data_IF_387683535448
#
_entry.id   IF_387683535448
#
_cell.length_a   1.000
_cell.length_b   1.000
_cell.length_c   1.000
_cell.angle_alpha   90.00
_cell.angle_beta   90.00
_cell.angle_gamma   90.00
#
_symmetry.space_group_name_H-M   'P 1'
#
loop_
_entity.id
_entity.type
_entity.pdbx_description
1 polymer ?
#
# COMPACT_ATOMS: atom_id res chain seq x y z
N UNK A 1 13.38 16.05 13.58
CA UNK A 1 12.54 15.58 12.42
C UNK A 1 11.62 16.55 11.50
N UNK A 2 10.58 16.64 12.33
CA UNK A 2 9.83 18.34 12.24
C UNK A 2 10.25 19.50 11.97
N UNK A 3 11.01 19.87 13.13
CA UNK A 3 12.01 21.00 13.03
C UNK A 3 12.77 21.10 12.20
N UNK A 4 13.43 20.35 11.71
CA UNK A 4 14.53 19.93 10.73
C UNK A 4 13.24 20.08 9.51
N UNK A 5 12.76 19.79 9.40
CA UNK A 5 11.29 20.03 8.22
C UNK A 5 10.93 21.30 8.14
N UNK A 6 11.01 22.30 9.26
CA UNK A 6 10.32 23.68 8.93
C UNK A 6 11.42 24.70 8.68
N UNK A 7 12.49 23.98 8.94
CA UNK A 7 13.82 25.13 8.50
C UNK A 7 13.48 24.95 6.86
N UNK A 8 12.73 24.02 6.32
CA UNK A 8 12.58 24.24 4.45
C UNK A 8 11.40 25.21 4.16
N UNK A 9 11.48 25.84 2.92
CA UNK A 9 10.29 25.82 2.45
C UNK A 9 9.30 25.16 1.95
N UNK A 10 7.71 25.45 2.60
CA UNK A 10 6.99 24.45 2.12
C UNK A 10 7.20 23.92 0.46
N UNK A 11 7.13 24.83 -0.62
CA UNK A 11 7.73 24.83 -1.78
C UNK A 11 8.80 23.61 -2.19
N UNK A 12 9.54 23.50 -1.50
CA UNK A 12 10.80 22.74 -1.66
C UNK A 12 10.92 21.38 -0.46
N UNK A 13 9.81 20.77 -0.26
CA UNK A 13 9.14 19.69 0.74
C UNK A 13 8.54 18.96 -0.42
N UNK A 14 8.63 17.89 -0.56
CA UNK A 14 7.89 17.08 -0.86
C UNK A 14 6.38 17.06 -0.50
N UNK A 15 5.31 16.66 -0.79
CA UNK A 15 3.71 16.50 -0.15
C UNK A 15 3.96 15.21 0.40
N UNK A 16 4.46 14.24 0.04
CA UNK A 16 4.42 12.90 0.59
C UNK A 16 5.40 12.74 2.58
N UNK A 17 6.39 13.76 2.30
CA UNK A 17 7.21 14.18 3.29
C UNK A 17 6.06 14.63 4.46
N UNK A 18 5.43 15.70 4.26
CA UNK A 18 4.41 16.61 5.04
C UNK A 18 3.10 15.59 5.60
N UNK A 19 2.92 14.53 4.64
CA UNK A 19 1.91 13.52 5.06
C UNK A 19 2.18 12.60 5.98
N UNK A 20 3.52 12.36 6.06
CA UNK A 20 4.48 11.56 6.72
C UNK A 20 4.85 11.87 7.88
N UNK A 21 4.78 13.19 8.58
CA UNK A 21 5.20 13.98 9.13
C UNK A 21 3.33 14.31 10.39
N UNK A 22 2.57 14.27 9.23
CA UNK A 22 0.87 14.28 10.62
C UNK A 22 0.55 13.46 10.43
N UNK A 23 0.91 12.09 9.71
CA UNK A 23 0.22 10.76 9.74
C UNK A 23 1.13 9.99 11.77
N UNK A 24 2.56 10.69 11.99
CA UNK A 24 3.55 10.54 13.11
C UNK A 24 3.07 11.83 14.08
N UNK A 25 2.25 12.26 14.00
CA UNK A 25 1.77 13.70 15.25
C UNK A 25 3.76 14.22 14.75
N UNK A 26 3.97 14.62 14.35
CA UNK A 26 5.71 15.20 14.53
C UNK A 26 5.05 16.86 14.58
N UNK A 27 5.01 17.00 15.85
CA UNK A 27 5.09 18.34 16.31
C UNK A 27 5.68 18.44 17.02
N UNK A 28 6.81 20.01 16.50
CA UNK A 28 7.74 20.47 17.39
C UNK A 28 7.35 20.90 18.73
N UNK A 29 8.43 20.59 19.60
CA UNK A 29 7.55 20.50 21.38
C UNK A 29 8.90 21.25 22.37
N UNK A 30 10.11 21.61 21.56
CA UNK A 30 11.05 22.28 22.68
C UNK A 30 11.68 23.03 22.43
N UNK A 31 11.86 24.03 23.24
CA UNK A 31 12.34 25.74 23.14
C UNK A 31 13.85 25.50 22.24
N UNK A 32 13.88 26.23 20.94
CA UNK A 32 15.08 26.72 20.38
C UNK A 32 15.92 27.16 21.03
N UNK A 33 16.03 27.68 22.25
CA UNK A 33 16.49 28.80 22.73
C UNK A 33 17.48 28.06 23.43
N UNK A 34 17.43 26.54 23.81
CA UNK A 34 17.71 25.47 24.88
C UNK A 34 18.02 24.46 24.14
N UNK A 35 19.33 23.70 24.25
CA UNK A 35 19.82 22.84 23.51
C UNK A 35 18.89 21.59 23.94
N UNK A 36 18.77 20.90 22.35
CA UNK A 36 17.76 19.74 22.50
C UNK A 36 17.94 18.73 23.34
N UNK A 37 19.13 17.99 23.78
CA UNK A 37 19.40 17.03 24.25
C UNK A 37 19.10 16.99 25.60
N UNK A 38 19.17 18.09 26.48
CA UNK A 38 19.24 18.06 27.70
C UNK A 38 17.85 18.10 27.98
N UNK A 39 17.19 18.94 26.86
CA UNK A 39 15.22 19.10 26.70
C UNK A 39 14.84 17.54 26.70
N UNK A 40 15.48 16.95 25.98
CA UNK A 40 14.63 15.22 25.22
C UNK A 40 15.42 14.77 27.06
N UNK A 41 16.30 14.57 27.25
CA UNK A 41 16.58 14.10 28.82
C UNK A 41 15.58 14.05 29.64
N UNK A 42 15.53 15.57 30.18
CA UNK A 42 14.91 16.08 31.27
C UNK A 42 12.87 15.58 31.35
N UNK A 43 12.67 15.12 29.72
CA UNK A 43 11.44 14.73 29.32
C UNK A 43 10.51 13.24 29.38
N UNK A 44 12.37 12.79 28.95
CA UNK A 44 12.25 11.53 29.22
C UNK A 44 12.51 10.61 31.29
N UNK A 45 13.36 11.62 31.56
CA UNK A 45 13.40 11.32 32.83
C UNK A 45 15.18 10.21 32.46
N UNK A 46 15.76 10.64 31.83
CA UNK A 46 17.06 10.38 31.64
C UNK A 46 18.01 11.07 32.16
N UNK A 47 19.02 10.28 32.61
CA UNK A 47 20.09 11.04 33.13
C UNK A 47 21.28 11.58 31.84
N UNK A 48 22.03 12.60 32.04
CA UNK A 48 22.98 13.33 31.25
C UNK A 48 23.77 12.25 30.28
N UNK A 49 24.35 10.97 31.52
CA UNK A 49 25.43 9.86 31.03
C UNK A 49 24.64 9.24 29.97
N UNK A 50 23.68 8.13 30.68
CA UNK A 50 23.09 7.91 29.71
C UNK A 50 22.56 8.24 28.37
N UNK A 51 22.05 9.68 28.01
CA UNK A 51 21.79 10.10 27.13
C UNK A 51 23.04 10.45 25.94
N UNK A 52 24.31 10.60 26.34
CA UNK A 52 25.26 10.46 25.37
C UNK A 52 25.81 9.28 25.48
N UNK A 53 25.77 7.97 26.02
CA UNK A 53 25.92 6.69 25.62
C UNK A 53 24.83 6.19 24.48
N UNK A 54 23.70 6.52 24.51
CA UNK A 54 22.84 6.05 23.62
C UNK A 54 22.74 7.15 22.22
N UNK A 55 23.37 8.33 22.71
CA UNK A 55 23.73 9.19 21.13
C UNK A 55 24.99 8.72 20.86
N UNK A 56 26.30 8.21 21.54
CA UNK A 56 27.17 7.60 20.79
C UNK A 56 26.52 6.48 20.28
N UNK A 57 26.19 5.52 21.00
CA UNK A 57 25.78 3.94 20.22
C UNK A 57 24.90 4.65 19.11
N UNK A 58 24.12 5.69 18.43
CA UNK A 58 22.80 5.68 17.72
C UNK A 58 24.15 6.24 16.32
N UNK A 59 25.10 7.12 17.14
CA UNK A 59 26.16 7.63 15.73
C UNK A 59 26.61 6.16 15.55
N UNK A 60 26.94 5.58 15.90
CA UNK A 60 28.07 4.46 16.15
C UNK A 60 26.89 3.24 15.20
N UNK A 61 26.31 3.37 15.59
CA UNK A 61 24.46 2.46 14.62
C UNK A 61 24.74 3.49 13.24
N UNK A 62 24.54 4.31 12.73
CA UNK A 62 24.38 5.04 11.99
C UNK A 62 25.35 5.81 10.87
N UNK A 63 26.39 5.13 11.67
CA UNK A 63 27.58 5.29 10.53
C UNK A 63 27.92 4.10 10.23
N UNK A 64 27.60 2.57 10.50
CA UNK A 64 27.47 1.72 10.05
C UNK A 64 26.57 0.97 9.02
N UNK A 65 25.57 1.70 8.98
CA UNK A 65 24.34 1.56 7.74
C UNK A 65 24.66 1.57 6.22
N UNK A 66 24.16 1.21 5.89
CA UNK A 66 24.54 1.03 4.22
C UNK A 66 23.53 2.58 3.47
N UNK A 67 24.42 3.46 2.64
CA UNK A 67 23.84 4.32 1.70
C UNK A 67 22.13 3.44 1.35
N UNK A 68 20.82 4.28 1.45
CA UNK A 68 19.63 4.30 1.12
C UNK A 68 19.49 5.28 -0.16
N UNK A 69 18.97 4.43 -1.02
CA UNK A 69 18.37 5.04 -2.33
C UNK A 69 17.66 6.55 -1.77
N UNK A 70 17.73 7.23 -2.42
CA UNK A 70 16.62 8.42 -2.34
C UNK A 70 15.31 8.28 -3.11
N UNK A 71 14.57 7.70 -2.90
CA UNK A 71 13.28 7.14 -3.17
C UNK A 71 12.32 8.91 -3.16
N UNK A 72 12.60 9.45 -2.43
CA UNK A 72 11.83 10.38 -2.22
C UNK A 72 12.97 11.95 -2.30
N UNK A 73 13.45 13.22 -2.83
CA UNK A 73 14.06 14.17 -2.80
C UNK A 73 13.76 14.33 -1.22
N UNK A 74 15.11 14.77 -0.50
CA UNK A 74 15.20 15.21 0.68
C UNK A 74 14.49 16.64 1.00
N UNK A 75 14.22 16.64 2.47
CA UNK A 75 13.98 18.10 2.75
C UNK A 75 14.57 19.09 2.08
N UNK A 76 13.97 20.24 1.19
CA UNK A 76 14.53 21.21 1.25
C UNK A 76 15.13 21.33 -0.53
N UNK A 77 15.16 19.90 -1.12
CA UNK A 77 15.55 19.74 -2.62
C UNK A 77 14.61 19.26 -3.32
N UNK A 78 12.92 19.59 -3.17
CA UNK A 78 12.03 19.18 -4.02
C UNK A 78 11.93 20.17 -4.87
N UNK A 79 11.88 19.91 -6.63
CA UNK A 79 11.52 20.77 -7.05
C UNK A 79 9.88 20.43 -7.76
N UNK A 80 9.60 21.58 -8.46
CA UNK A 80 8.26 21.20 -9.01
C UNK A 80 8.22 20.09 -9.50
N UNK A 81 8.71 19.14 -10.55
CA UNK A 81 8.78 18.53 -11.63
C UNK A 81 8.69 16.94 -10.21
N UNK A 82 9.53 17.26 -9.28
CA UNK A 82 9.45 15.94 -8.21
C UNK A 82 7.70 16.09 -7.45
N UNK A 83 7.49 16.78 -7.27
CA UNK A 83 5.93 17.27 -6.76
C UNK A 83 4.47 17.14 -7.96
N UNK A 84 5.24 17.43 -9.25
CA UNK A 84 4.04 17.03 -9.95
C UNK A 84 3.70 15.31 -10.74
N UNK A 85 4.98 14.91 -10.37
CA UNK A 85 4.63 13.21 -10.51
C UNK A 85 3.79 12.50 -8.91
N UNK A 86 3.57 13.18 -8.07
CA UNK A 86 2.94 12.82 -7.03
C UNK A 86 1.40 12.73 -6.85
N UNK A 87 1.23 13.45 -7.82
CA UNK A 87 -0.29 13.87 -8.15
C UNK A 87 -0.17 15.25 -7.23
N UNK A 88 -1.25 16.19 -8.14
CA UNK A 88 -1.52 17.66 -6.72
C UNK A 88 -2.79 17.49 -5.98
N UNK A 89 -1.89 17.49 -5.05
CA UNK A 89 -3.43 17.66 -3.63
C UNK A 89 -2.81 18.87 -3.35
N UNK A 90 -3.87 19.64 -3.61
CA UNK A 90 -4.16 21.11 -3.13
C UNK A 90 -5.10 20.84 -2.20
N UNK A 91 -5.11 21.31 -0.78
CA UNK A 91 -5.86 21.14 0.38
C UNK A 91 -7.06 22.10 0.48
N UNK A 92 -7.87 21.42 0.03
CA UNK A 92 -9.44 21.74 0.30
C UNK A 92 -10.27 20.82 1.80
N UNK A 93 -10.03 22.20 2.51
CA UNK A 93 -10.96 21.43 3.94
C UNK A 93 -11.70 20.09 3.76
N UNK A 94 -11.44 18.78 4.87
CA UNK A 94 -12.72 17.73 4.45
C UNK A 94 -14.10 18.56 4.21
N UNK A 95 -15.04 18.02 3.82
CA UNK A 95 -16.37 18.18 4.07
C UNK A 95 -16.45 17.41 4.81
N UNK A 96 -17.68 17.94 6.02
CA UNK A 96 -18.52 17.24 7.13
C UNK A 96 -19.68 16.10 6.81
N UNK A 97 -19.52 15.40 7.35
CA UNK A 97 -21.14 14.29 7.16
C UNK A 97 -21.98 15.14 7.24
N UNK A 98 -22.38 16.38 7.71
CA UNK A 98 -23.71 16.76 6.92
C UNK A 98 -23.22 17.63 5.97
N UNK A 99 -22.56 17.86 5.38
CA UNK A 99 -22.45 18.47 3.84
C UNK A 99 -22.84 17.40 2.75
N UNK A 100 -22.15 16.54 2.83
CA UNK A 100 -22.25 15.24 2.20
C UNK A 100 -23.97 15.01 2.19
N UNK A 101 -24.55 14.93 3.59
CA UNK A 101 -26.26 14.41 3.57
C UNK A 101 -27.06 15.18 2.84
N UNK A 102 -26.63 16.81 2.68
CA UNK A 102 -27.36 17.95 2.02
C UNK A 102 -27.59 17.84 0.75
N UNK A 103 -26.63 17.46 0.13
CA UNK A 103 -25.69 17.04 -1.54
C UNK A 103 -26.53 15.77 -2.04
N UNK A 104 -27.11 15.00 -1.28
CA UNK A 104 -27.41 13.53 -1.48
C UNK A 104 -29.01 13.82 -1.55
N UNK A 105 -29.43 14.63 -0.73
CA UNK A 105 -30.87 15.00 -0.44
C UNK A 105 -31.06 16.12 -2.14
N UNK A 106 -30.10 16.78 -2.57
CA UNK A 106 -30.43 17.41 -3.49
C UNK A 106 -30.74 16.90 -4.91
N UNK A 107 -29.65 15.33 -4.71
CA UNK A 107 -29.53 15.09 -6.14
C UNK A 107 -31.13 13.95 -6.04
N UNK A 108 -31.70 13.68 -5.27
CA UNK A 108 -32.62 12.54 -5.47
C UNK A 108 -34.06 13.24 -6.28
N UNK A 109 -33.93 15.05 -6.19
CA UNK A 109 -35.09 15.66 -6.31
C UNK A 109 -35.19 16.25 -7.89
N UNK A 110 -34.69 16.04 -8.82
CA UNK A 110 -34.98 15.99 -10.23
C UNK A 110 -34.89 14.73 -11.43
N UNK A 111 -36.61 14.59 -12.29
CA UNK A 111 -36.74 13.88 -13.09
C UNK A 111 -37.15 14.80 -14.40
N UNK A 112 -36.54 14.27 -15.64
CA UNK A 112 -36.18 14.52 -16.91
C UNK A 112 -35.45 15.84 -17.16
N UNK A 113 -34.74 15.40 -18.31
CA UNK A 113 -34.09 15.93 -19.71
C UNK A 113 -32.55 15.95 -19.86
N UNK A 114 -32.81 15.07 -21.27
CA UNK A 114 -31.56 15.17 -22.55
C UNK A 114 -30.15 14.59 -21.99
N UNK A 115 -30.04 14.44 -23.32
CA UNK A 115 -28.24 13.57 -23.29
C UNK A 115 -26.93 15.34 -23.73
N UNK A 116 -26.39 14.68 -22.62
CA UNK A 116 -25.22 16.38 -22.82
C UNK A 116 -25.10 17.14 -21.72
N UNK A 117 -23.84 16.02 -20.31
CA UNK A 117 -23.61 17.27 -19.39
C UNK A 117 -22.34 16.67 -19.36
N UNK A 118 -21.18 16.99 -19.61
CA UNK A 118 -19.84 16.81 -19.05
C UNK A 118 -20.20 16.28 -17.65
N UNK A 119 -20.15 15.52 -16.62
CA UNK A 119 -20.28 15.69 -15.75
C UNK A 119 -18.68 15.80 -15.05
N UNK A 120 -18.44 16.82 -14.22
CA UNK A 120 -17.02 16.55 -13.29
C UNK A 120 -16.67 15.60 -12.90
N UNK A 121 -15.30 14.86 -13.73
CA UNK A 121 -14.93 13.36 -13.61
C UNK A 121 -14.51 13.76 -11.78
N UNK A 122 -14.70 12.72 -10.72
CA UNK A 122 -14.72 12.53 -9.56
C UNK A 122 -13.38 12.63 -9.59
N UNK A 123 -12.89 13.56 -8.39
CA UNK A 123 -11.12 13.70 -8.24
C UNK A 123 -10.46 12.36 -7.48
N UNK A 124 -8.70 12.00 -7.77
CA UNK A 124 -8.01 11.13 -7.14
C UNK A 124 -8.31 10.83 -5.55
N UNK A 125 -8.66 12.17 -4.73
CA UNK A 125 -9.14 12.20 -3.62
C UNK A 125 -10.28 11.54 -2.98
N UNK A 126 -11.43 12.35 -3.81
CA UNK A 126 -13.00 11.58 -3.84
C UNK A 126 -13.04 10.28 -3.83
N UNK A 127 -12.44 9.23 -5.02
CA UNK A 127 -12.32 8.43 -4.89
C UNK A 127 -11.36 7.46 -3.86
N UNK A 128 -10.40 8.10 -3.36
CA UNK A 128 -9.70 7.25 -2.22
C UNK A 128 -10.05 7.30 -0.98
N UNK A 129 -11.23 8.41 -1.10
CA UNK A 129 -11.68 8.83 0.83
C UNK A 129 -12.93 7.65 0.65
N UNK A 130 -13.87 7.63 -0.62
CA UNK A 130 -14.72 6.59 -0.63
C UNK A 130 -14.43 5.40 -0.76
N UNK A 131 -12.71 5.01 -0.69
CA UNK A 131 -12.93 3.65 -0.50
C UNK A 131 -11.73 3.65 0.90
N UNK A 132 -11.50 4.20 1.54
CA UNK A 132 -11.19 4.42 2.65
C UNK A 132 -11.95 4.56 3.43
N UNK A 133 -13.62 4.57 3.23
CA UNK A 133 -14.41 4.94 4.01
C UNK A 133 -15.39 3.34 3.99
N UNK A 134 -14.95 2.68 2.58
CA UNK A 134 -15.81 1.26 2.74
C UNK A 134 -14.95 0.47 2.74
N UNK A 135 -13.35 0.84 3.40
CA UNK A 135 -12.61 -0.41 4.21
C UNK A 135 -12.73 -0.27 5.58
N UNK A 136 -13.03 0.94 6.00
CA UNK A 136 -13.17 1.49 7.64
C UNK A 136 -14.40 0.57 8.08
N UNK A 137 -15.57 0.88 7.30
CA UNK A 137 -17.21 0.11 7.65
C UNK A 137 -16.27 -0.94 7.33
N UNK A 138 -16.41 -1.76 6.81
CA UNK A 138 -15.50 -3.32 6.45
C UNK A 138 -14.82 -3.98 7.93
N UNK A 139 -14.38 -3.05 8.50
CA UNK A 139 -13.31 -3.17 9.56
C UNK A 139 -14.16 -3.36 11.09
N UNK A 140 -15.46 -2.38 10.55
CA UNK A 140 -15.98 -2.13 11.51
C UNK A 140 -17.35 -3.28 12.16
N UNK A 141 -17.70 -3.93 11.23
CA UNK A 141 -18.78 -4.66 11.26
C UNK A 141 -18.85 -5.77 11.28
N UNK A 142 -19.25 -6.29 12.55
CA UNK A 142 -19.59 -8.22 12.79
C UNK A 142 -19.73 -8.56 11.84
N UNK A 143 -20.47 -8.47 10.90
CA UNK A 143 -21.15 -9.37 9.77
C UNK A 143 -20.36 -9.35 8.91
N UNK A 144 -19.90 -10.83 8.52
CA UNK A 144 -18.64 -10.98 7.47
C UNK A 144 -19.08 -11.06 5.97
N UNK A 145 -20.12 -10.97 5.45
CA UNK A 145 -20.84 -10.97 4.25
C UNK A 145 -20.88 -9.51 4.11
N UNK A 146 -21.26 -8.71 4.99
CA UNK A 146 -21.33 -6.93 4.82
C UNK A 146 -19.32 -6.53 4.40
N UNK A 147 -19.00 -7.07 5.52
CA UNK A 147 -17.66 -6.56 5.40
C UNK A 147 -17.06 -7.18 4.28
N UNK A 148 -17.16 -8.42 3.69
CA UNK A 148 -16.45 -8.91 2.03
C UNK A 148 -17.61 -7.87 1.06
N UNK A 149 -18.58 -7.11 0.85
CA UNK A 149 -19.19 -6.51 0.04
C UNK A 149 -18.85 -5.15 0.51
N UNK A 150 -18.53 -4.60 1.52
CA UNK A 150 -18.06 -3.33 1.52
C UNK A 150 -16.67 -2.71 0.94
N UNK A 151 -15.29 -4.15 1.21
CA UNK A 151 -14.29 -4.46 0.79
C UNK A 151 -14.06 -4.54 -0.64
N UNK A 152 -15.18 -5.32 -1.19
CA UNK A 152 -15.16 -5.42 -2.85
C UNK A 152 -15.72 -4.00 -3.21
N UNK A 153 -16.92 -3.22 -2.66
CA UNK A 153 -16.96 -2.38 -2.77
C UNK A 153 -15.98 -1.32 -3.52
N UNK A 154 -15.35 -0.84 -1.75
CA UNK A 154 -14.02 -0.43 -2.39
C UNK A 154 -13.05 -0.55 -3.74
N UNK A 155 -12.42 -1.67 -3.71
CA UNK A 155 -11.90 -1.98 -5.18
C UNK A 155 -12.36 -2.40 -6.24
N UNK A 156 -13.67 -2.39 -6.64
CA UNK A 156 -14.34 -2.17 -7.82
C UNK A 156 -14.25 -0.83 -8.03
N UNK A 157 -14.17 0.13 -7.09
CA UNK A 157 -13.76 1.72 -7.24
C UNK A 157 -12.95 1.99 -7.96
N UNK A 158 -11.74 1.42 -7.07
CA UNK A 158 -10.22 1.41 -7.55
C UNK A 158 -10.14 1.01 -8.78
N UNK A 159 -10.38 -0.58 -9.56
CA UNK A 159 -10.22 -1.16 -10.56
C UNK A 159 -10.45 -0.58 -11.58
N UNK A 160 -12.34 0.03 -11.52
CA UNK A 160 -12.57 0.85 -12.34
C UNK A 160 -12.17 2.33 -12.63
N UNK A 161 -11.83 2.98 -11.34
CA UNK A 161 -11.31 4.38 -11.95
C UNK A 161 -9.57 4.31 -12.19
N UNK A 162 -8.95 3.43 -12.26
CA UNK A 162 -7.67 3.10 -12.82
C UNK A 162 -7.90 2.61 -14.45
N UNK A 163 -8.78 2.07 -14.74
CA UNK A 163 -8.71 1.80 -15.99
C UNK A 163 -9.70 2.73 -16.66
N UNK A 164 -10.65 3.57 -16.15
CA UNK A 164 -11.06 5.05 -16.27
C UNK A 164 -10.23 5.95 -16.65
N UNK A 165 -9.14 6.05 -15.61
CA UNK A 165 -7.75 7.02 -15.54
C UNK A 165 -6.70 6.38 -17.42
N UNK A 166 -6.15 5.17 -17.09
CA UNK A 166 -5.72 4.58 -18.19
C UNK A 166 -6.57 4.59 -19.72
N UNK A 167 -7.93 4.58 -19.60
CA UNK A 167 -8.67 5.07 -20.89
C UNK A 167 -8.56 6.56 -21.34
N UNK A 168 -8.78 6.89 -20.11
CA UNK A 168 -8.65 8.78 -20.54
C UNK A 168 -7.52 9.20 -21.06
N UNK A 169 -6.09 8.78 -20.39
CA UNK A 169 -4.80 9.06 -20.74
C UNK A 169 -4.45 8.00 -21.88
N UNK A 170 -5.04 7.00 -22.96
CA UNK A 170 -5.13 6.74 -23.89
C UNK A 170 -5.61 7.21 -25.11
N UNK A 171 -6.69 8.40 -24.75
CA UNK A 171 -7.52 8.73 -26.00
C UNK A 171 -6.85 10.68 -25.71
N UNK A 172 -5.76 11.02 -24.69
CA UNK A 172 -5.79 12.53 -24.40
C UNK A 172 -4.82 12.83 -26.49
N UNK A 173 -4.68 13.68 -26.50
CA UNK A 173 -4.55 14.44 -27.79
C UNK A 173 -2.94 14.36 -27.41
N UNK A 174 -2.51 14.68 -26.16
CA UNK A 174 -1.01 14.53 -25.79
C UNK A 174 -1.38 13.26 -24.50
N UNK A 175 -0.42 12.42 -24.49
CA UNK A 175 0.03 11.53 -23.79
C UNK A 175 0.68 12.00 -22.39
N UNK A 176 0.82 11.68 -21.55
CA UNK A 176 1.40 12.35 -20.00
C UNK A 176 2.13 10.84 -20.33
N UNK A 177 3.69 11.30 -20.21
CA UNK A 177 4.45 10.47 -19.86
C UNK A 177 4.08 9.76 -18.30
N UNK A 178 4.19 8.31 -18.24
CA UNK A 178 4.03 7.99 -17.35
C UNK A 178 5.61 7.75 -16.17
N UNK A 179 4.59 8.25 -15.33
CA UNK A 179 5.49 8.74 -14.11
C UNK A 179 5.36 7.44 -13.17
N UNK A 180 6.85 6.65 -12.39
CA UNK A 180 7.14 5.80 -11.76
C UNK A 180 7.27 6.43 -10.43
N UNK A 181 7.09 5.81 -9.46
CA UNK A 181 7.71 6.49 -8.06
C UNK A 181 7.75 5.13 -7.29
N UNK A 182 8.61 5.58 -6.12
CA UNK A 182 8.92 4.26 -5.00
C UNK A 182 8.46 4.31 -3.84
N UNK A 183 7.91 3.33 -2.81
CA UNK A 183 7.35 3.38 -1.88
C UNK A 183 8.17 2.39 -0.88
N UNK A 184 8.44 2.53 -0.03
CA UNK A 184 8.80 1.76 0.96
C UNK A 184 7.88 0.89 1.90
N UNK A 185 7.32 -0.67 2.01
CA UNK A 185 6.62 -1.22 3.03
C UNK A 185 7.46 -1.97 4.13
N UNK A 186 7.67 -1.04 5.26
CA UNK A 186 8.24 -1.83 6.22
C UNK A 186 7.57 -3.26 6.84
N UNK A 187 8.45 -4.32 7.18
CA UNK A 187 7.86 -5.97 7.43
C UNK A 187 8.39 -5.75 8.64
N UNK A 188 7.97 -6.04 10.45
CA UNK A 188 8.28 -6.48 11.09
C UNK A 188 8.74 -8.55 11.23
N UNK A 189 9.60 -8.06 11.47
CA UNK A 189 9.50 -9.72 12.65
C UNK A 189 8.86 -10.14 13.14
N UNK A 190 8.60 -11.61 13.25
CA UNK A 190 9.25 -12.58 12.90
C UNK A 190 8.80 -12.71 11.49
N UNK A 191 9.47 -13.43 10.27
CA UNK A 191 8.75 -14.27 9.26
C UNK A 191 9.50 -13.07 8.09
N UNK A 192 10.28 -12.17 8.36
CA UNK A 192 10.54 -11.31 7.32
C UNK A 192 10.24 -12.00 5.84
N UNK A 193 11.21 -12.75 5.28
CA UNK A 193 11.03 -13.69 4.35
C UNK A 193 9.36 -13.69 3.69
N UNK A 194 8.93 -14.37 4.36
CA UNK A 194 7.41 -14.87 3.70
C UNK A 194 6.48 -14.00 3.53
N UNK A 195 7.09 -12.32 4.37
CA UNK A 195 6.05 -11.37 4.52
C UNK A 195 6.52 -10.53 3.09
N UNK A 196 7.55 -10.90 2.79
CA UNK A 196 8.36 -10.08 1.41
C UNK A 196 7.84 -10.85 0.61
N UNK A 197 7.30 -12.12 0.54
CA UNK A 197 7.04 -12.57 -0.46
C UNK A 197 5.44 -12.21 -0.86
N UNK A 198 4.79 -12.31 0.18
CA UNK A 198 3.35 -11.94 -0.05
C UNK A 198 3.35 -10.38 -0.71
N UNK A 199 4.62 -9.44 -0.48
CA UNK A 199 4.22 -7.91 -0.75
C UNK A 199 5.00 -8.19 -2.55
N UNK A 200 5.60 -8.70 -2.74
CA UNK A 200 6.36 -9.08 -4.21
C UNK A 200 4.98 -9.68 -5.13
N UNK A 201 4.16 -10.66 -4.79
CA UNK A 201 3.07 -11.01 -5.22
C UNK A 201 2.19 -10.13 -5.57
N UNK A 202 1.68 -9.41 -4.21
CA UNK A 202 0.43 -8.33 -4.93
C UNK A 202 1.05 -7.02 -5.54
N UNK A 203 2.62 -7.10 -5.52
CA UNK A 203 3.10 -5.55 -6.24
C UNK A 203 3.07 -6.44 -7.99
N UNK A 204 3.28 -7.15 -8.07
CA UNK A 204 3.90 -8.06 -9.22
C UNK A 204 2.24 -7.84 -10.08
N UNK A 205 1.09 -8.40 -9.45
CA UNK A 205 -0.08 -8.45 -9.63
C UNK A 205 -0.69 -7.05 -10.30
N UNK A 206 -0.18 -6.21 -9.64
CA UNK A 206 -0.57 -5.18 -9.61
C UNK A 206 0.30 -4.01 -10.52
N UNK A 207 1.33 -4.39 -11.44
CA UNK A 207 2.42 -3.95 -12.79
C UNK A 207 3.59 -2.98 -11.92
N UNK A 208 3.21 -3.45 -10.59
CA UNK A 208 4.43 -2.83 -9.70
C UNK A 208 6.02 -3.86 -9.46
N UNK A 209 7.46 -3.56 -9.50
CA UNK A 209 8.67 -4.01 -9.21
C UNK A 209 8.86 -4.10 -8.24
N UNK A 210 9.55 -5.17 -7.20
CA UNK A 210 9.52 -5.41 -5.35
C UNK A 210 11.22 -5.21 -5.31
N UNK A 211 11.77 -4.70 -4.39
CA UNK A 211 12.99 -4.66 -4.23
C UNK A 211 13.34 -5.10 -2.73
N UNK A 212 13.69 -5.97 -2.31
CA UNK A 212 13.44 -6.48 -0.92
C UNK A 212 14.77 -6.25 -0.51
N UNK A 213 14.98 -5.17 1.23
CA UNK A 213 16.29 -4.90 1.91
C UNK A 213 16.22 -5.71 3.16
N UNK A 214 15.96 -6.92 3.27
CA UNK A 214 16.18 -7.72 4.91
C UNK A 214 16.56 -7.11 5.68
N UNK A 215 17.88 -6.77 5.81
CA UNK A 215 18.78 -6.72 6.94
C UNK A 215 17.98 -5.50 7.22
N UNK A 216 17.37 -4.36 6.78
CA UNK A 216 16.53 -3.66 6.99
C UNK A 216 15.01 -3.63 7.54
N UNK A 217 14.79 -4.76 6.84
CA UNK A 217 13.37 -4.80 7.30
C UNK A 217 12.11 -4.25 6.15
N UNK A 218 12.67 -3.89 5.12
CA UNK A 218 11.59 -3.46 4.17
C UNK A 218 11.80 -3.78 3.01
N UNK A 219 10.73 -3.66 2.18
CA UNK A 219 10.51 -3.60 0.39
C UNK A 219 10.54 -2.73 0.13
N UNK A 220 11.13 -1.90 -1.23
CA UNK A 220 10.83 -0.92 -1.65
C UNK A 220 9.98 -1.52 -2.92
N UNK A 221 9.08 -0.89 -3.33
CA UNK A 221 8.22 -1.47 -3.97
C UNK A 221 8.15 0.20 -5.66
N UNK A 222 8.13 -0.16 -6.35
CA UNK A 222 8.23 0.92 -7.69
C UNK A 222 6.75 0.55 -8.56
N UNK A 223 6.28 1.42 -8.80
CA UNK A 223 5.13 1.24 -9.55
C UNK A 223 4.32 2.87 -9.71
N UNK A 224 3.29 3.04 -10.13
CA UNK A 224 2.55 4.14 -10.44
C UNK A 224 1.89 4.55 -9.06
N UNK A 225 1.88 5.71 -8.61
CA UNK A 225 1.13 6.14 -6.89
C UNK A 225 -0.15 5.66 -6.85
N UNK A 226 -0.78 5.68 -8.12
CA UNK A 226 -2.24 4.68 -7.38
C UNK A 226 -1.94 3.26 -7.63
N UNK A 227 -1.21 2.46 -7.98
CA UNK A 227 -0.70 1.19 -8.12
C UNK A 227 0.34 0.97 -6.96
N UNK A 228 1.17 2.22 -6.02
CA UNK A 228 1.34 1.83 -4.93
C UNK A 228 0.93 1.94 -3.94
N UNK A 229 0.20 2.77 -4.21
CA UNK A 229 -1.11 3.01 -2.76
C UNK A 229 -2.49 1.78 -2.90
N UNK A 230 -2.83 1.11 -3.57
CA UNK A 230 -3.44 -0.22 -3.84
C UNK A 230 -2.16 -1.16 -3.05
N UNK A 231 -0.85 -1.25 -3.79
CA UNK A 231 0.30 -2.70 -3.33
C UNK A 231 -0.49 -2.47 -1.36
N UNK A 232 0.13 -1.10 -1.07
CA UNK A 232 0.03 -0.71 0.39
C UNK A 232 -0.53 -1.37 0.98
N UNK A 233 -1.76 -0.85 0.44
CA UNK A 233 -3.37 -1.57 1.65
C UNK A 233 -3.33 -2.69 1.38
N UNK A 234 -3.62 -3.67 0.06
CA UNK A 234 -3.70 -4.83 0.08
C UNK A 234 -2.71 -5.67 0.58
N UNK A 235 -1.30 -5.24 1.13
CA UNK A 235 -0.66 -5.82 1.61
C UNK A 235 -0.51 -6.11 2.81
N UNK A 236 -1.04 -4.30 3.71
CA UNK A 236 -1.26 -5.02 5.17
C UNK A 236 -2.29 -5.11 5.42
N UNK A 237 -3.63 -5.66 4.75
CA UNK A 237 -4.89 -6.26 4.79
C UNK A 237 -4.36 -7.72 4.85
N UNK A 238 -3.87 -7.90 4.10
CA UNK A 238 -3.78 -9.84 3.42
C UNK A 238 -2.65 -10.12 4.66
N UNK A 239 -1.68 -9.32 5.51
CA UNK A 239 -0.89 -9.46 5.95
C UNK A 239 -1.32 -9.65 7.65
N UNK A 240 -2.25 -8.79 7.64
CA UNK A 240 -3.45 -9.02 9.19
C UNK A 240 -4.51 -10.26 8.95
N UNK A 241 -4.74 -10.56 7.59
CA UNK A 241 -5.40 -11.63 7.37
C UNK A 241 -5.01 -12.94 7.65
N UNK A 242 -3.67 -12.87 6.78
CA UNK A 242 -2.31 -13.93 7.33
C UNK A 242 -2.41 -14.17 8.74
N UNK A 243 -1.82 -13.18 9.41
CA UNK A 243 -2.00 -13.24 11.14
C UNK A 243 -2.92 -14.11 11.48
N UNK A 244 -4.61 -13.83 11.41
CA UNK A 244 -5.45 -13.71 11.93
C UNK A 244 -5.91 -15.48 11.73
N UNK A 245 -5.44 -15.66 10.69
CA UNK A 245 -5.93 -17.52 10.00
C UNK A 245 -4.82 -18.20 10.68
N UNK A 246 -3.62 -17.83 10.61
CA UNK A 246 -2.50 -19.08 11.04
C UNK A 246 -2.95 -18.83 12.70
N UNK A 247 -3.46 -17.81 13.67
CA UNK A 247 -3.76 -18.28 15.39
C UNK A 247 -4.88 -18.68 15.27
N UNK A 248 -6.34 -18.94 14.41
CA UNK A 248 -7.56 -19.51 14.22
C UNK A 248 -7.06 -21.00 13.95
N UNK A 249 -6.25 -21.18 13.08
CA UNK A 249 -5.56 -22.57 13.11
C UNK A 249 -5.56 -23.56 14.42
N UNK A 250 -4.95 -22.70 15.36
CA UNK A 250 -4.90 -23.24 16.72
C UNK A 250 -3.62 -24.58 16.72
N UNK A 251 -3.93 -24.87 17.82
CA UNK A 251 -2.90 -25.86 18.38
C UNK A 251 -3.06 -27.09 17.97
N UNK A 252 -3.12 -27.69 16.56
CA UNK A 252 -3.10 -28.93 15.96
C UNK A 252 -1.77 -30.01 16.29
N UNK A 253 -2.34 -30.84 17.05
CA UNK A 253 -0.76 -31.91 17.38
C UNK A 253 -1.55 -33.41 16.03
N UNK A 254 -0.93 -32.94 15.23
CA UNK A 254 -0.91 -33.76 14.10
C UNK A 254 0.11 -34.93 14.21
N UNK A 255 -0.10 -36.10 13.94
CA UNK A 255 1.23 -37.22 13.89
C UNK A 255 2.54 -36.67 12.91
N UNK A 256 1.80 -35.61 11.84
CA UNK A 256 3.15 -35.60 11.27
C UNK A 256 3.66 -33.85 11.74
N UNK A 257 3.55 -33.71 12.92
CA UNK A 257 4.09 -32.18 13.01
C UNK A 257 3.06 -31.19 13.80
N UNK A 258 3.48 -30.40 14.88
CA UNK A 258 2.59 -29.34 15.55
C UNK A 258 2.64 -27.90 14.63
N UNK A 259 0.99 -27.40 14.65
CA UNK A 259 0.91 -26.18 13.91
C UNK A 259 1.66 -25.33 14.90
N UNK A 260 2.11 -25.22 15.62
CA UNK A 260 3.22 -24.31 16.57
C UNK A 260 4.77 -24.19 16.38
N UNK A 261 4.94 -25.08 14.98
CA UNK A 261 6.59 -24.58 15.00
C UNK A 261 6.64 -23.47 14.20
N UNK A 262 8.06 -23.30 14.16
CA UNK A 262 8.63 -22.32 13.35
C UNK A 262 8.10 -22.59 11.34
N UNK A 263 8.45 -24.13 11.74
CA UNK A 263 8.52 -24.39 10.10
C UNK A 263 6.96 -24.55 9.18
N UNK A 264 6.17 -25.13 10.39
CA UNK A 264 4.78 -24.78 9.80
C UNK A 264 4.75 -23.26 9.96
N UNK A 265 4.64 -22.60 10.71
CA UNK A 265 4.33 -21.06 10.04
C UNK A 265 5.44 -20.24 8.95
N UNK A 266 6.14 -20.87 8.88
CA UNK A 266 6.66 -20.29 7.56
C UNK A 266 6.72 -21.16 6.43
N UNK A 267 6.14 -22.22 5.97
CA UNK A 267 5.67 -22.64 5.13
C UNK A 267 4.10 -22.68 5.03
N UNK A 268 3.14 -21.72 5.79
CA UNK A 268 1.86 -21.38 6.20
C UNK A 268 1.79 -19.82 5.27
N UNK A 269 2.59 -19.13 5.56
CA UNK A 269 3.09 -18.06 5.24
C UNK A 269 3.53 -17.62 3.90
N UNK A 270 4.91 -18.40 3.36
CA UNK A 270 4.68 -19.33 2.01
C UNK A 270 3.88 -19.44 1.09
N UNK A 271 3.27 -20.50 1.05
CA UNK A 271 2.10 -20.80 0.74
C UNK A 271 0.81 -19.90 0.24
N UNK A 272 0.72 -18.98 1.87
CA UNK A 272 -0.45 -17.94 1.55
C UNK A 272 0.26 -17.24 0.20
N UNK A 273 0.93 -16.41 0.56
CA UNK A 273 1.84 -15.37 -0.24
C UNK A 273 1.58 -15.58 -1.43
N UNK A 274 2.09 -17.37 -1.98
CA UNK A 274 2.08 -17.71 -3.59
C UNK A 274 0.94 -18.08 -3.97
N UNK A 275 -0.01 -18.66 -3.07
CA UNK A 275 -1.58 -18.83 -3.54
C UNK A 275 -2.09 -17.67 -3.99
N UNK A 276 -1.78 -16.55 -2.92
CA UNK A 276 -2.55 -15.00 -3.11
C UNK A 276 -1.93 -14.00 -4.16
N UNK A 277 -1.03 -14.93 -4.60
CA UNK A 277 0.01 -14.18 -5.91
C UNK A 277 -0.96 -14.81 -7.06
N UNK A 278 -1.13 -16.52 -7.26
CA UNK A 278 -1.84 -17.17 -8.63
C UNK A 278 -3.24 -16.04 -8.45
N UNK A 279 -3.96 -16.09 -7.64
CA UNK A 279 -5.51 -15.64 -7.37
C UNK A 279 -5.53 -13.85 -8.08
N UNK A 280 -4.86 -13.69 -7.89
CA UNK A 280 -4.63 -11.94 -7.99
C UNK A 280 -4.38 -12.15 -10.03
N UNK A 281 -3.56 -13.01 -10.62
CA UNK A 281 -3.00 -12.46 -11.48
C UNK A 281 -4.08 -13.40 -12.47
N UNK A 282 -4.74 -14.77 -11.68
CA UNK A 282 -5.94 -14.86 -12.64
C UNK A 282 -7.34 -13.90 -12.79
N UNK A 283 -7.05 -12.77 -11.45
CA UNK A 283 -8.17 -11.73 -11.68
C UNK A 283 -7.53 -10.96 -12.55
N UNK A 284 -6.33 -10.62 -13.08
CA UNK A 284 -5.59 -9.51 -13.48
C UNK A 284 -5.84 -9.85 -15.29
N UNK A 285 -5.65 -11.30 -15.34
CA UNK A 285 -5.82 -11.26 -16.29
C UNK A 285 -7.06 -11.73 -17.21
N UNK A 286 -7.88 -12.01 -16.41
CA UNK A 286 -9.30 -11.71 -17.02
C UNK A 286 -9.97 -10.55 -17.09
N UNK A 287 -9.46 -9.56 -15.94
CA UNK A 287 -9.35 -8.29 -16.74
C UNK A 287 -8.77 -7.34 -17.66
N UNK A 288 -7.84 -8.21 -18.17
CA UNK A 288 -6.96 -7.63 -19.40
C UNK A 288 -7.32 -8.42 -20.80
N UNK A 289 -8.11 -9.29 -20.21
CA UNK A 289 -8.92 -10.08 -21.73
C UNK A 289 -10.45 -9.06 -21.86
N UNK A 290 -10.66 -8.73 -21.10
CA UNK A 290 -11.67 -8.46 -21.06
C UNK A 290 -11.88 -6.60 -21.45
N UNK A 291 -10.55 -6.26 -21.08
CA UNK A 291 -10.32 -4.56 -21.72
C UNK A 291 -9.70 -4.47 -23.38
N UNK A 292 -9.67 -5.82 -23.63
CA UNK A 292 -9.40 -5.97 -25.23
C UNK A 292 -7.55 -5.02 -25.31
N UNK A 293 -7.38 -4.69 -26.62
CA UNK A 293 -5.75 -4.36 -26.70
C UNK A 293 -5.35 -2.94 -26.85
N UNK A 294 -6.75 -2.34 -26.43
CA UNK A 294 -6.20 -0.74 -26.18
C UNK A 294 -5.41 -0.26 -24.92
N UNK A 295 -5.65 -1.27 -23.94
CA UNK A 295 -4.65 -1.10 -22.50
C UNK A 295 -3.18 -0.86 -22.67
N UNK A 296 -2.92 -2.60 -23.90
CA UNK A 296 -1.56 -2.45 -23.95
C UNK A 296 -0.44 -1.63 -24.04
N UNK A 297 -0.59 -0.51 -25.07
CA UNK A 297 0.40 0.67 -24.98
C UNK A 297 0.38 1.29 -23.29
N UNK A 298 -0.57 1.57 -22.92
CA UNK A 298 -0.58 2.30 -21.28
C UNK A 298 0.44 1.49 -20.18
N UNK A 299 -0.38 -0.24 -20.70
CA UNK A 299 0.82 -0.85 -19.30
C UNK A 299 1.99 -0.96 -20.19
N UNK A 300 2.35 -0.91 -21.44
CA UNK A 300 3.91 -1.19 -21.58
C UNK A 300 4.67 0.10 -21.03
N UNK A 301 3.83 1.76 -21.17
CA UNK A 301 4.63 2.68 -20.78
C UNK A 301 4.80 2.87 -19.30
N UNK A 302 3.78 2.14 -18.91
CA UNK A 302 4.30 1.88 -17.13
C UNK A 302 5.18 1.00 -16.66
N UNK A 303 5.26 0.06 -17.80
CA UNK A 303 6.22 -0.85 -17.63
C UNK A 303 7.90 -0.50 -17.58
N UNK A 304 7.97 0.31 -18.40
CA UNK A 304 8.82 1.43 -19.07
C UNK A 304 9.27 2.31 -17.79
N UNK A 305 8.43 3.16 -17.43
CA UNK A 305 8.67 3.85 -16.40
C UNK A 305 8.89 3.32 -15.22
N UNK A 306 8.80 2.16 -15.02
CA UNK A 306 9.29 1.54 -13.56
C UNK A 306 10.32 0.44 -13.95
N UNK A 307 11.22 -0.10 -15.05
CA UNK A 307 12.18 -0.42 -15.09
C UNK A 307 13.33 0.79 -15.20
N UNK A 308 13.30 1.98 -15.81
CA UNK A 308 13.43 3.21 -15.70
C UNK A 308 14.42 3.28 -14.45
N UNK A 309 12.75 3.59 -13.82
CA UNK A 309 13.42 3.99 -12.17
C UNK A 309 14.05 2.63 -11.61
N UNK A 310 14.24 1.70 -11.48
CA UNK A 310 14.55 -0.07 -11.08
C UNK A 310 15.67 0.61 -11.65
N UNK A 311 16.17 0.65 -12.86
CA UNK A 311 17.42 1.08 -13.13
C UNK A 311 18.07 1.51 -12.75
N UNK A 312 17.83 2.82 -12.20
CA UNK A 312 18.38 4.48 -11.62
C UNK A 312 18.69 4.11 -10.16
N UNK A 313 17.46 3.58 -9.44
CA UNK A 313 18.02 3.08 -8.16
C UNK A 313 18.49 2.15 -7.68
N UNK A 314 18.58 1.02 -8.50
CA UNK A 314 19.22 -0.33 -8.05
C UNK A 314 20.20 -0.51 -8.71
N UNK A 315 20.90 -0.05 -9.18
CA UNK A 315 22.32 -0.17 -10.36
C UNK A 315 23.34 -1.08 -9.83
N UNK A 316 23.02 -1.41 -9.37
CA UNK A 316 23.84 -2.73 -7.96
C UNK A 316 23.04 -3.94 -7.91
N UNK A 317 23.85 -4.82 -8.37
CA UNK A 317 23.01 -6.40 -8.59
C UNK A 317 22.37 -6.47 -7.54
N UNK A 318 21.20 -7.17 -7.98
CA UNK A 318 19.35 -7.82 -7.42
C UNK A 318 20.10 -8.92 -7.48
N UNK A 319 19.89 -9.81 -6.64
CA UNK A 319 19.65 -11.44 -6.97
C UNK A 319 18.82 -11.29 -6.54
N UNK A 320 17.89 -12.86 -7.58
CA UNK A 320 16.64 -13.26 -7.60
C UNK A 320 16.39 -14.16 -6.02
N UNK A 321 15.57 -13.94 -5.27
CA UNK A 321 15.02 -14.63 -4.21
C UNK A 321 14.10 -15.89 -4.52
N UNK A 322 15.00 -17.23 -4.14
CA UNK A 322 13.62 -18.22 -3.47
C UNK A 322 13.52 -18.49 -2.22
N UNK A 323 12.49 -19.16 -1.96
CA UNK A 323 11.98 -19.53 -1.04
C UNK A 323 11.35 -20.99 -1.03
N UNK A 324 12.05 -21.78 -0.08
CA UNK A 324 11.67 -23.07 0.23
C UNK A 324 10.76 -23.10 1.29
N UNK A 325 9.47 -24.42 1.15
CA UNK A 325 8.76 -25.16 2.52
C UNK A 325 8.91 -26.38 2.62
N UNK A 326 9.37 -26.44 3.87
CA UNK A 326 9.69 -28.12 4.61
C UNK A 326 8.44 -28.56 5.37
N UNK A 327 7.00 -27.59 5.50
CA UNK A 327 6.30 -28.39 6.48
C UNK A 327 4.75 -28.29 5.39
N UNK A 328 4.64 -30.09 5.35
CA UNK A 328 3.75 -29.66 4.17
C UNK A 328 1.99 -29.48 4.71
N UNK A 329 1.80 -29.67 6.17
CA UNK A 329 0.56 -29.91 6.82
C UNK A 329 0.76 -28.01 6.72
N UNK A 330 1.18 -27.48 7.35
CA UNK A 330 1.35 -25.51 7.06
C UNK A 330 1.49 -25.11 5.55
N UNK A 331 2.10 -25.73 4.76
CA UNK A 331 1.85 -25.60 3.51
C UNK A 331 0.30 -25.70 2.92
N UNK A 332 -0.33 -26.76 3.14
CA UNK A 332 -1.70 -27.11 2.99
C UNK A 332 -2.84 -26.18 3.81
N UNK A 333 -2.34 -25.52 5.07
CA UNK A 333 -3.19 -24.87 6.11
C UNK A 333 -2.94 -23.26 5.07
N UNK A 334 -1.78 -22.94 4.78
CA UNK A 334 -1.61 -21.73 4.46
C UNK A 334 -2.12 -21.63 2.66
N UNK A 335 -2.47 -22.44 2.32
CA UNK A 335 -3.10 -22.51 0.84
C UNK A 335 -4.57 -22.35 0.58
N UNK A 336 -5.09 -22.90 1.97
CA UNK A 336 -6.58 -22.72 2.12
C UNK A 336 -6.92 -21.72 3.04
N UNK A 337 -6.20 -20.83 3.83
CA UNK A 337 -6.15 -19.51 4.43
C UNK A 337 -6.22 -18.84 3.65
N UNK A 338 -5.35 -18.80 2.21
CA UNK A 338 -5.06 -17.65 1.19
C UNK A 338 -6.47 -18.08 0.28
N UNK A 339 -6.68 -19.17 -0.18
CA UNK A 339 -8.23 -19.68 -0.54
C UNK A 339 -9.57 -18.49 -0.27
N UNK A 340 -9.62 -18.62 0.69
CA UNK A 340 -10.33 -17.79 1.94
C UNK A 340 -10.02 -15.86 1.70
N UNK A 341 -8.73 -15.96 1.66
CA UNK A 341 -8.28 -14.14 2.14
C UNK A 341 -9.47 -13.84 0.93
N UNK A 342 -9.82 -12.01 1.40
CA UNK A 342 -10.57 -11.83 0.63
C UNK A 342 -9.58 -10.99 0.12
N UNK A 343 -9.26 -11.39 -1.49
CA UNK A 343 -8.44 -10.32 -2.38
C UNK A 343 -9.71 -9.58 -3.64
N UNK A 344 -10.71 -9.61 -3.76
CA UNK A 344 -11.35 -9.15 -4.92
C UNK A 344 -13.34 -8.70 -4.42
N UNK A 345 -13.67 -8.24 -4.83
CA UNK A 345 -14.20 -7.47 -5.71
C UNK A 345 -14.50 -8.77 -6.42
N UNK A 346 -15.71 -10.38 -6.44
CA UNK A 346 -16.06 -10.48 -7.33
C UNK A 346 -17.34 -11.22 -6.69
N UNK A 347 -18.35 -11.22 -7.16
CA UNK A 347 -19.87 -11.86 -6.84
C UNK A 347 -19.72 -13.17 -7.08
N UNK A 348 -20.23 -13.96 -5.57
CA UNK A 348 -20.89 -14.95 -5.79
C UNK A 348 -22.23 -14.95 -6.50
N UNK A 349 -22.59 -15.19 -7.69
CA UNK A 349 -23.41 -15.25 -8.41
C UNK A 349 -24.17 -16.49 -7.46
N UNK A 350 -25.78 -15.99 -6.37
CA UNK A 350 -26.54 -16.83 -5.77
C UNK A 350 -27.29 -17.62 -7.07
N UNK A 351 -26.61 -18.95 -6.86
CA UNK A 351 -27.50 -20.14 -7.86
C UNK A 351 -29.13 -19.97 -7.05
N UNK A 352 -29.85 -19.06 -7.20
CA UNK A 352 -31.62 -19.48 -7.34
C UNK A 352 -32.26 -19.18 -8.81
N UNK A 353 -32.64 -20.10 -9.05
CA UNK A 353 -33.22 -21.06 -8.87
C UNK A 353 -34.03 -22.46 -9.66
N UNK A 354 -34.07 -23.66 -9.34
CA UNK A 354 -35.28 -24.30 -10.11
C UNK A 354 -35.70 -25.51 -8.93
N UNK A 355 -36.53 -25.35 -8.33
CA UNK A 355 -37.76 -26.72 -8.55
C UNK A 355 -38.73 -26.02 -8.40
N UNK A 356 -40.19 -26.46 -8.29
CA UNK A 356 -41.38 -26.12 -9.95
C UNK A 356 -42.38 -25.35 -8.76
#
# INVERSE_FOLDING_TARGET
MADAAAQYAAASMHPRWLAQLDQVGAQPWWDHAVPYPAQWAGRHGIERAALLEAALELVGVALRLPALQAILPPPGHATAASRAGSGDDTAGRPPTADDTAREWASAAGGAAGAPGSDRPRPSPEKVLGRVRALLAKAESTPFPEEAEALSAKAQELMSRYSIEQALADAVAPVRPAAVASARRIWLDAPYVGPKTLLVAEVGSANHCRTVSSEKLGFVTVLGTDLDLDVVEVLSTSLLVQAARAMLATGSQYTRLGTSRTRSFRHSFLLSYATRIGERLRETADRTAAAAGTDLVPVLADRSRAVDTLFDSLFATATVRRSFSAGNAAGWGAGRSAADRAVLTTERRAVRQGRRP
#
